data_IF_681422993895
#
_entry.id   IF_681422993895
#
_cell.length_a   1.000
_cell.length_b   1.000
_cell.length_c   1.000
_cell.angle_alpha   90.00
_cell.angle_beta   90.00
_cell.angle_gamma   90.00
#
_symmetry.space_group_name_H-M   'P 1'
#
loop_
_entity.id
_entity.type
_entity.pdbx_description
1 polymer ?
#
# COMPACT_ATOMS: atom_id res chain seq x y z
N UNK A 1 -0.12 -28.05 15.51
CA UNK A 1 -1.54 -27.09 15.28
C UNK A 1 -1.07 -25.68 14.86
N UNK A 2 -0.70 -24.95 13.31
CA UNK A 2 -0.70 -23.86 13.18
C UNK A 2 -1.95 -23.36 13.20
N UNK A 3 -2.15 -22.54 14.07
CA UNK A 3 -2.53 -21.11 13.69
C UNK A 3 -2.28 -20.48 12.67
N UNK A 4 -4.10 -20.85 11.55
CA UNK A 4 -4.27 -20.39 10.45
C UNK A 4 -4.67 -18.63 10.93
N UNK A 5 -3.37 -17.78 10.65
CA UNK A 5 -3.73 -16.55 10.47
C UNK A 5 -4.91 -16.18 9.81
N UNK A 6 -6.05 -15.58 10.23
CA UNK A 6 -7.20 -14.80 9.34
C UNK A 6 -7.28 -13.49 9.16
N UNK A 7 -7.15 -13.78 7.73
CA UNK A 7 -7.40 -12.66 6.90
C UNK A 7 -9.30 -11.86 7.29
N UNK A 8 -9.44 -11.02 7.44
CA UNK A 8 -10.99 -10.52 7.19
C UNK A 8 -10.92 -9.18 6.21
N UNK A 9 -12.14 -9.28 6.20
CA UNK A 9 -12.50 -8.36 5.38
C UNK A 9 -13.79 -7.27 6.20
N UNK A 10 -13.81 -6.00 6.07
CA UNK A 10 -14.43 -4.65 6.52
C UNK A 10 -15.89 -4.61 6.07
N UNK A 11 -16.67 -4.11 6.49
CA UNK A 11 -16.82 -4.28 8.32
C UNK A 11 -16.56 -5.68 9.03
N UNK A 12 -15.76 -5.44 9.48
CA UNK A 12 -15.37 -7.11 10.19
C UNK A 12 -15.86 -6.69 11.92
N UNK A 13 -16.67 -7.74 12.50
CA UNK A 13 -16.91 -7.56 13.74
C UNK A 13 -15.98 -8.55 14.57
N UNK A 14 -14.93 -8.23 15.38
CA UNK A 14 -14.21 -9.20 16.06
C UNK A 14 -14.42 -10.25 16.68
N UNK A 15 -14.27 -11.81 16.48
CA UNK A 15 -15.08 -12.25 18.15
C UNK A 15 -14.04 -12.50 18.99
N UNK A 16 -14.45 -12.34 20.31
CA UNK A 16 -13.58 -12.02 21.61
C UNK A 16 -12.38 -12.71 22.26
N UNK A 17 -12.55 -13.67 21.01
CA UNK A 17 -10.89 -14.98 20.91
C UNK A 17 -9.76 -14.47 20.49
N UNK A 18 -10.21 -13.56 19.61
CA UNK A 18 -9.07 -12.96 18.80
C UNK A 18 -8.40 -11.50 19.40
N UNK A 19 -9.46 -11.17 20.24
CA UNK A 19 -9.41 -9.60 20.64
C UNK A 19 -8.51 -9.64 22.10
N UNK A 20 -8.43 -10.73 23.02
CA UNK A 20 -8.11 -10.69 24.51
C UNK A 20 -6.70 -10.53 24.57
N UNK A 21 -6.01 -10.68 23.53
CA UNK A 21 -4.74 -11.01 23.91
C UNK A 21 -4.20 -9.76 23.13
N UNK A 22 -4.70 -8.82 22.42
CA UNK A 22 -4.30 -7.68 21.90
C UNK A 22 -4.60 -6.32 22.14
N UNK A 23 -5.88 -6.21 23.41
CA UNK A 23 -6.47 -5.48 24.30
C UNK A 23 -5.17 -4.40 24.34
N UNK A 24 -4.20 -4.65 24.99
CA UNK A 24 -3.26 -3.88 25.70
C UNK A 24 -1.67 -3.52 24.82
N UNK A 25 -1.82 -3.85 23.15
CA UNK A 25 -0.39 -4.21 22.71
C UNK A 25 -0.67 -3.14 21.36
N UNK A 26 0.00 -1.60 21.65
CA UNK A 26 -0.06 -0.79 20.42
C UNK A 26 0.33 -0.97 19.21
N UNK A 27 -0.61 -1.27 18.15
CA UNK A 27 -0.57 -1.57 17.09
C UNK A 27 -0.55 -0.67 15.77
N UNK A 28 0.49 -0.81 14.97
CA UNK A 28 0.67 -0.02 13.59
C UNK A 28 -0.67 -0.18 12.24
N UNK A 29 -0.67 1.02 11.89
CA UNK A 29 -2.00 0.59 10.55
C UNK A 29 -1.09 0.76 9.36
N UNK A 30 -1.12 -0.12 9.06
CA UNK A 30 0.04 0.24 7.40
C UNK A 30 -1.66 0.14 6.39
N UNK A 31 -1.64 0.75 5.75
CA UNK A 31 -2.97 0.62 4.45
C UNK A 31 -2.40 0.66 2.79
N UNK A 32 -2.90 -0.01 1.94
CA UNK A 32 -2.05 0.00 0.53
C UNK A 32 -3.76 0.33 -0.31
N UNK A 33 -3.79 1.55 -1.31
CA UNK A 33 -4.55 1.51 -2.38
C UNK A 33 -4.03 2.33 -3.76
N UNK A 34 -4.65 2.75 -4.55
CA UNK A 34 -4.04 2.95 -5.58
C UNK A 34 -4.63 2.52 -6.72
N UNK A 35 -3.80 2.26 -8.16
CA UNK A 35 -3.83 1.38 -9.24
C UNK A 35 -3.23 -0.36 -9.51
N UNK A 36 -3.87 -1.06 -10.04
CA UNK A 36 -3.27 -1.60 -10.28
C UNK A 36 -3.25 -2.20 -12.11
N UNK A 37 -2.11 -2.54 -12.19
CA UNK A 37 -2.47 -3.24 -13.82
C UNK A 37 -3.08 -4.34 -13.56
N UNK A 38 -3.76 -4.72 -15.06
CA UNK A 38 -4.65 -6.14 -14.97
C UNK A 38 -3.56 -7.10 -14.85
N UNK A 39 -2.22 -7.84 -15.15
CA UNK A 39 -1.43 -8.78 -14.66
C UNK A 39 -1.40 -9.01 -12.95
N UNK A 40 -1.66 -8.04 -12.36
CA UNK A 40 -1.75 -7.35 -10.60
C UNK A 40 -2.54 -8.58 -10.54
N UNK A 41 -3.66 -9.54 -11.25
CA UNK A 41 -4.39 -9.77 -10.71
C UNK A 41 -5.57 -9.07 -8.94
N UNK A 42 -5.56 -7.53 -9.68
CA UNK A 42 -6.39 -7.11 -8.94
C UNK A 42 -5.26 -6.81 -7.10
N UNK A 43 -3.96 -7.26 -6.76
CA UNK A 43 -3.61 -7.40 -5.78
C UNK A 43 -1.91 -6.08 -5.82
N UNK A 44 -2.34 -5.07 -4.93
CA UNK A 44 -1.20 -3.85 -4.74
C UNK A 44 -0.32 -4.25 -3.59
N UNK A 45 -0.86 -5.45 -2.74
CA UNK A 45 0.23 -5.41 -1.56
C UNK A 45 1.02 -6.82 -2.00
N UNK A 46 1.13 -7.13 -3.11
CA UNK A 46 2.04 -7.79 -3.75
C UNK A 46 3.51 -8.17 -2.92
N UNK A 47 3.82 -7.10 -2.77
CA UNK A 47 5.50 -7.38 -1.88
C UNK A 47 5.19 -7.07 -0.45
N UNK A 48 4.29 -6.54 0.10
CA UNK A 48 3.71 -6.91 1.70
C UNK A 48 3.36 -8.33 1.65
N UNK A 49 3.05 -8.92 0.53
CA UNK A 49 2.88 -10.52 0.72
C UNK A 49 3.46 -11.33 1.12
N UNK A 50 5.06 -10.99 1.16
CA UNK A 50 6.26 -11.96 1.74
C UNK A 50 6.74 -11.40 3.03
N UNK A 51 6.13 -10.43 3.54
CA UNK A 51 6.85 -9.87 4.43
C UNK A 51 6.70 -10.92 5.69
N UNK A 52 5.33 -11.42 6.29
CA UNK A 52 5.12 -12.74 7.01
C UNK A 52 6.05 -13.77 7.19
N UNK A 53 6.73 -13.90 5.84
CA UNK A 53 7.09 -15.26 5.56
C UNK A 53 5.96 -16.59 4.62
N UNK A 54 4.94 -15.74 4.68
CA UNK A 54 3.91 -16.38 4.25
C UNK A 54 3.23 -15.15 3.21
N UNK A 55 2.47 -15.86 1.72
CA UNK A 55 1.09 -15.38 1.15
C UNK A 55 -0.03 -14.78 2.24
N UNK A 56 -0.47 -13.81 2.05
CA UNK A 56 -1.59 -13.11 2.63
C UNK A 56 -2.80 -12.76 1.90
N UNK A 57 -2.71 -11.40 0.95
CA UNK A 57 -3.58 -11.39 0.15
C UNK A 57 -3.70 -12.24 -1.08
N UNK A 58 -2.86 -12.98 -1.75
CA UNK A 58 -2.42 -13.76 -2.10
C UNK A 58 -2.78 -15.18 -1.73
N UNK A 59 -3.66 -15.63 -1.41
CA UNK A 59 -4.30 -17.15 -0.90
C UNK A 59 -4.41 -17.92 -2.04
N UNK A 60 -4.63 -17.75 -3.05
CA UNK A 60 -4.64 -19.10 -4.07
C UNK A 60 -4.22 -18.81 -5.57
N UNK A 61 -3.60 -19.45 -6.16
CA UNK A 61 -3.35 -19.29 -7.66
C UNK A 61 -4.37 -18.98 -8.78
N UNK A 62 -5.85 -19.44 -8.02
CA UNK A 62 -7.14 -19.90 -8.43
C UNK A 62 -8.20 -18.65 -8.15
N UNK A 63 -7.80 -17.99 -7.00
CA UNK A 63 -8.22 -17.09 -6.14
C UNK A 63 -8.66 -15.74 -7.35
N UNK A 64 -9.78 -15.45 -7.62
CA UNK A 64 -10.41 -14.86 -8.64
C UNK A 64 -11.44 -13.74 -7.54
N UNK A 65 -10.81 -12.58 -6.81
CA UNK A 65 -11.57 -11.99 -6.14
C UNK A 65 -12.31 -11.46 -6.75
N UNK A 66 -13.52 -11.14 -6.03
CA UNK A 66 -14.45 -10.17 -6.40
C UNK A 66 -14.75 -9.06 -5.19
N UNK A 67 -15.24 -7.55 -5.89
CA UNK A 67 -15.67 -6.75 -4.85
C UNK A 67 -17.34 -6.54 -4.32
N UNK A 68 -17.64 -6.09 -3.76
CA UNK A 68 -18.83 -6.37 -3.84
C UNK A 68 -19.39 -5.22 -4.54
N UNK A 69 -21.02 -6.13 -5.08
CA UNK A 69 -21.03 -5.09 -6.26
C UNK A 69 -22.08 -3.31 -6.18
N UNK A 70 -22.28 -3.37 -5.03
CA UNK A 70 -22.99 -2.53 -4.93
C UNK A 70 -21.78 -1.46 -4.01
N UNK A 71 -20.70 -1.42 -3.32
CA UNK A 71 -19.69 -0.72 -3.12
C UNK A 71 -19.09 -0.63 -4.15
N UNK A 72 -18.64 -1.37 -5.03
CA UNK A 72 -17.38 -1.64 -5.57
C UNK A 72 -15.93 -1.50 -5.58
N UNK A 73 -15.96 -1.79 -4.26
CA UNK A 73 -14.87 -1.71 -3.00
C UNK A 73 -14.93 -2.89 -1.91
N UNK A 74 -13.81 -3.03 -2.02
CA UNK A 74 -13.37 -3.99 -0.30
C UNK A 74 -12.43 -3.35 0.07
N UNK A 75 -12.13 -3.69 1.61
CA UNK A 75 -10.93 -3.27 2.13
C UNK A 75 -11.21 -4.66 2.98
N UNK A 76 -9.42 -5.25 2.78
CA UNK A 76 -9.12 -6.29 3.40
C UNK A 76 -8.22 -6.27 4.43
N UNK A 77 -8.25 -6.58 5.26
CA UNK A 77 -7.19 -6.67 6.62
C UNK A 77 -6.29 -8.17 6.77
N UNK A 78 -5.02 -7.65 7.09
CA UNK A 78 -4.75 -9.09 7.90
C UNK A 78 -3.34 -8.28 9.18
N UNK A 79 -3.50 -9.18 10.00
CA UNK A 79 -2.71 -8.32 11.21
C UNK A 79 -1.61 -9.83 11.27
N UNK A 80 -0.58 -8.98 11.33
CA UNK A 80 0.89 -9.54 11.73
C UNK A 80 1.02 -10.05 13.06
N UNK A 81 0.38 -10.71 14.10
CA UNK A 81 1.21 -10.49 15.63
C UNK A 81 2.79 -10.40 15.93
N UNK A 82 3.55 -10.97 15.02
CA UNK A 82 5.04 -10.65 15.12
C UNK A 82 5.71 -9.19 15.14
N UNK A 83 4.99 -8.70 14.50
CA UNK A 83 5.53 -6.92 13.85
C UNK A 83 3.98 -5.81 14.60
N UNK A 84 3.39 -6.63 15.16
CA UNK A 84 2.02 -5.77 15.81
C UNK A 84 1.81 -4.97 14.69
N UNK A 85 1.57 -5.04 13.24
CA UNK A 85 1.54 -4.34 12.18
C UNK A 85 -0.13 -5.04 11.45
N UNK A 86 -0.80 -3.87 11.52
CA UNK A 86 -2.31 -4.17 10.36
C UNK A 86 -1.91 -3.54 8.69
N UNK A 87 -2.21 -4.94 8.13
CA UNK A 87 -2.33 -4.30 6.94
C UNK A 87 -3.19 -4.38 6.50
N UNK A 88 -4.13 -3.17 5.70
CA UNK A 88 -5.28 -3.04 4.97
C UNK A 88 -4.93 -2.58 3.84
N UNK A 89 -5.63 -3.81 2.46
CA UNK A 89 -5.61 -3.57 1.30
C UNK A 89 -7.18 -3.06 0.56
N UNK A 90 -7.03 -1.72 -0.02
CA UNK A 90 -8.00 -1.17 -0.24
C UNK A 90 -8.48 -2.34 -2.00
N UNK A 91 -9.06 -3.01 -2.57
CA UNK A 91 -10.21 -3.38 -3.67
C UNK A 91 -10.81 -2.21 -4.25
N UNK A 92 -11.02 -1.86 -5.60
CA UNK A 92 -11.48 -1.07 -6.18
C UNK A 92 -11.93 -0.70 -8.12
N UNK A 93 -12.47 -0.10 -8.51
CA UNK A 93 -12.90 0.54 -9.80
C UNK A 93 -11.38 0.72 -10.22
N UNK A 94 -10.63 1.38 -9.78
CA UNK A 94 -8.99 1.21 -10.11
C UNK A 94 -7.66 0.54 -9.92
N UNK A 95 -8.52 -0.48 -9.81
CA UNK A 95 -7.82 -1.70 -10.20
C UNK A 95 -8.66 -2.25 -11.75
N UNK A 96 -7.70 -2.75 -12.95
CA UNK A 96 -7.89 -2.87 -14.00
C UNK A 96 -9.02 -4.59 -13.75
N UNK A 97 -8.53 -5.22 -12.80
CA UNK A 97 -8.69 -6.47 -12.88
C UNK A 97 -10.60 -6.40 -12.18
N UNK A 98 -10.63 -6.07 -11.03
CA UNK A 98 -12.04 -5.40 -11.03
C UNK A 98 -12.75 -4.39 -11.96
N UNK A 99 -12.00 -3.54 -12.58
CA UNK A 99 -12.53 -2.67 -13.95
C UNK A 99 -13.74 -3.65 -14.88
N UNK A 100 -12.49 -4.71 -15.09
CA UNK A 100 -12.93 -5.61 -16.37
C UNK A 100 -14.01 -6.39 -15.61
N UNK A 101 -13.83 -6.82 -14.50
CA UNK A 101 -15.41 -7.95 -14.00
C UNK A 101 -16.56 -6.93 -14.14
N UNK A 102 -16.63 -5.85 -13.42
CA UNK A 102 -17.97 -5.07 -13.33
C UNK A 102 -18.13 -4.54 -14.83
N UNK A 103 -17.34 -4.39 -16.02
CA UNK A 103 -17.89 -4.15 -16.97
C UNK A 103 -18.93 -3.89 -17.59
N UNK A 104 -19.71 -4.97 -17.58
CA UNK A 104 -20.83 -5.60 -17.90
C UNK A 104 -21.99 -4.68 -17.21
N UNK A 105 -22.17 -4.78 -16.24
CA UNK A 105 -22.83 -3.70 -15.23
C UNK A 105 -22.95 -2.17 -15.64
N UNK A 106 -21.48 -2.03 -15.83
CA UNK A 106 -21.20 -0.25 -15.95
C UNK A 106 -21.91 -0.42 -17.41
N UNK A 107 -21.56 -1.01 -18.75
CA UNK A 107 -22.00 -1.17 -20.29
C UNK A 107 -23.61 -1.00 -19.37
N UNK A 108 -24.43 -1.21 -18.99
CA UNK A 108 -25.75 -1.25 -19.09
C UNK A 108 -26.32 0.31 -18.01
N UNK A 109 -25.18 0.31 -16.87
CA UNK A 109 -25.55 1.83 -16.39
C UNK A 109 -25.10 2.91 -17.31
N UNK A 110 -24.39 2.88 -18.00
CA UNK A 110 -23.79 3.79 -18.78
C UNK A 110 -24.95 4.12 -20.18
N UNK A 111 -25.61 3.02 -20.46
CA UNK A 111 -26.90 3.45 -21.41
C UNK A 111 -28.05 4.20 -20.52
N UNK A 112 -28.16 3.32 -19.36
CA UNK A 112 -29.50 4.42 -18.59
C UNK A 112 -29.26 5.61 -18.10
N UNK A 113 -27.70 5.93 -17.45
CA UNK A 113 -27.19 7.45 -16.69
C UNK A 113 -26.58 7.99 -16.81
N UNK A 114 -26.14 7.66 -18.17
CA UNK A 114 -24.85 8.58 -18.81
C UNK A 114 -23.31 8.43 -18.42
N UNK A 115 -22.56 8.87 -19.16
CA UNK A 115 -21.01 8.70 -18.71
C UNK A 115 -20.74 9.30 -17.02
N UNK A 116 -21.33 10.63 -17.22
CA UNK A 116 -21.20 11.26 -16.31
C UNK A 116 -21.60 11.13 -14.87
N UNK A 117 -22.77 10.46 -14.97
CA UNK A 117 -23.12 10.10 -13.44
C UNK A 117 -22.42 9.10 -12.86
N UNK A 118 -22.09 7.89 -13.88
CA UNK A 118 -21.70 6.20 -13.85
C UNK A 118 -20.76 6.92 -12.90
N UNK A 119 -19.19 7.05 -13.76
CA UNK A 119 -18.12 7.98 -13.07
C UNK A 119 -18.18 8.86 -12.32
N UNK A 120 -18.88 9.86 -11.79
CA UNK A 120 -19.13 10.39 -10.53
C UNK A 120 -19.14 9.75 -9.48
N UNK A 121 -20.45 8.19 -9.62
CA UNK A 121 -20.68 7.84 -8.70
C UNK A 121 -19.19 6.95 -8.01
N UNK A 122 -18.91 5.86 -9.54
CA UNK A 122 -17.63 5.41 -9.36
C UNK A 122 -16.41 6.03 -8.24
N UNK A 123 -16.08 7.14 -8.43
CA UNK A 123 -14.95 8.23 -7.86
C UNK A 123 -15.88 8.10 -6.12
N UNK A 124 -17.16 8.40 -6.17
CA UNK A 124 -17.36 8.52 -4.89
C UNK A 124 -17.86 7.35 -3.48
N UNK A 125 -17.67 6.35 -4.29
CA UNK A 125 -17.52 5.01 -3.67
C UNK A 125 -16.45 4.75 -2.90
N UNK A 126 -14.95 4.60 -4.41
CA UNK A 126 -14.29 4.49 -4.18
C UNK A 126 -13.97 5.86 -2.69
N UNK A 127 -13.87 6.91 -3.12
CA UNK A 127 -13.50 8.21 -2.40
C UNK A 127 -14.04 7.74 -0.67
N UNK A 128 -15.06 7.20 -0.62
CA UNK A 128 -15.93 6.58 0.74
C UNK A 128 -14.50 5.67 1.26
N UNK A 129 -14.54 4.85 0.72
CA UNK A 129 -13.66 3.35 0.98
C UNK A 129 -12.13 4.27 1.46
N UNK A 130 -11.44 4.99 0.34
CA UNK A 130 -10.29 5.83 0.91
C UNK A 130 -10.55 6.66 2.22
N UNK A 131 -11.48 7.33 2.27
CA UNK A 131 -11.44 8.22 3.41
C UNK A 131 -11.60 7.24 4.61
N UNK A 132 -12.06 6.76 5.10
CA UNK A 132 -12.09 5.49 6.22
C UNK A 132 -10.52 5.04 6.36
N UNK A 133 -9.55 4.78 5.49
CA UNK A 133 -8.61 4.81 5.93
C UNK A 133 -7.19 5.71 6.29
N UNK A 134 -7.64 6.79 5.80
CA UNK A 134 -7.05 8.26 5.89
C UNK A 134 -7.15 8.19 7.79
N UNK A 135 -8.91 8.11 8.11
CA UNK A 135 -8.89 8.75 9.46
C UNK A 135 -8.71 6.98 10.19
N UNK A 136 -8.08 6.11 9.96
CA UNK A 136 -7.17 4.52 10.69
C UNK A 136 -6.07 4.32 10.49
N UNK A 137 -5.57 4.56 9.22
CA UNK A 137 -4.01 4.07 9.05
C UNK A 137 -3.19 5.34 9.79
N UNK A 138 -2.16 4.79 9.99
CA UNK A 138 -0.48 5.62 10.60
C UNK A 138 0.17 5.50 9.68
N UNK A 139 0.24 4.68 7.93
CA UNK A 139 1.17 4.52 6.87
C UNK A 139 0.08 4.30 6.08
N UNK A 140 0.30 5.01 4.64
CA UNK A 140 -0.49 4.94 3.57
C UNK A 140 0.16 4.65 2.91
N UNK A 141 0.47 3.76 1.30
CA UNK A 141 1.16 3.27 0.40
C UNK A 141 0.49 3.47 -0.84
N UNK A 142 0.65 4.26 -1.27
CA UNK A 142 0.27 4.37 -2.98
C UNK A 142 0.85 3.70 -4.36
N UNK A 143 0.35 2.27 -4.36
CA UNK A 143 0.54 1.76 -5.61
C UNK A 143 0.22 1.86 -7.07
N UNK A 144 1.37 2.65 -7.87
CA UNK A 144 0.92 3.34 -9.16
C UNK A 144 2.02 2.49 -10.25
N UNK A 145 1.05 1.48 -11.13
CA UNK A 145 2.04 1.03 -12.10
C UNK A 145 2.98 0.94 -12.92
N UNK A 146 2.86 2.46 -13.44
CA UNK A 146 3.66 3.53 -13.95
C UNK A 146 5.00 4.10 -13.15
N UNK A 147 6.24 4.42 -13.70
CA UNK A 147 6.94 5.15 -12.65
C UNK A 147 6.80 6.62 -13.07
N UNK A 148 5.46 6.94 -13.32
CA UNK A 148 4.96 8.56 -13.36
C UNK A 148 4.24 9.13 -12.40
N UNK A 149 4.41 9.81 -11.54
CA UNK A 149 3.66 10.98 -10.89
C UNK A 149 2.02 10.95 -11.65
N UNK A 150 0.77 10.39 -10.84
CA UNK A 150 -0.12 10.51 -11.69
C UNK A 150 -1.32 11.69 -10.85
N UNK A 151 -0.81 13.30 -11.45
CA UNK A 151 -1.78 14.38 -11.15
C UNK A 151 -3.29 14.30 -10.82
N UNK A 152 -3.68 13.20 -11.65
CA UNK A 152 -5.33 12.79 -10.71
C UNK A 152 -5.48 12.83 -9.12
N UNK A 153 -4.53 12.32 -8.55
CA UNK A 153 -4.66 11.62 -6.93
C UNK A 153 -4.31 13.36 -6.69
N UNK A 154 -4.10 14.28 -6.82
CA UNK A 154 -3.87 15.73 -6.72
C UNK A 154 -5.14 16.16 -6.35
N UNK A 155 -6.48 16.01 -7.15
CA UNK A 155 -7.49 16.58 -7.10
C UNK A 155 -8.42 15.55 -6.76
N UNK A 156 -7.96 14.23 -6.50
CA UNK A 156 -8.91 13.47 -5.32
C UNK A 156 -8.05 14.09 -3.81
N UNK A 157 -6.95 14.21 -3.53
CA UNK A 157 -6.98 14.25 -2.37
C UNK A 157 -7.37 15.79 -1.70
N UNK A 158 -7.66 16.77 -2.59
CA UNK A 158 -8.25 18.15 -2.16
C UNK A 158 -9.83 17.75 -2.07
N UNK A 159 -9.85 16.70 -2.62
CA UNK A 159 -11.67 16.87 -2.32
C UNK A 159 -12.02 15.79 -0.69
N UNK A 160 -11.10 14.85 -1.06
CA UNK A 160 -11.39 14.47 -0.04
C UNK A 160 -10.78 15.00 0.85
N UNK A 161 -9.99 15.92 1.71
CA UNK A 161 -9.88 17.11 2.92
C UNK A 161 -10.88 17.64 2.70
N UNK A 162 -11.63 18.19 1.48
CA UNK A 162 -12.83 18.91 2.04
C UNK A 162 -13.49 18.11 2.75
N UNK A 163 -14.12 16.63 1.78
CA UNK A 163 -15.16 15.99 3.18
C UNK A 163 -14.54 15.73 4.21
N UNK A 164 -12.79 15.35 4.55
CA UNK A 164 -13.09 15.00 5.81
C UNK A 164 -13.26 16.25 7.05
N UNK A 165 -13.13 17.94 6.13
CA UNK A 165 -13.79 18.61 7.38
C UNK A 165 -15.07 18.71 7.44
N UNK A 166 -16.56 18.44 6.44
CA UNK A 166 -17.13 18.19 6.06
C UNK A 166 -18.04 17.36 7.31
N UNK A 167 -17.27 16.10 7.25
CA UNK A 167 -17.96 14.93 8.25
C UNK A 167 -17.10 14.57 9.95
N UNK A 168 -16.12 15.72 9.71
CA UNK A 168 -15.40 15.70 11.05
C UNK A 168 -16.17 16.20 12.29
N UNK A 169 -17.23 16.75 12.17
CA UNK A 169 -18.36 16.86 13.37
C UNK A 169 -18.88 15.49 13.43
N UNK A 170 -19.74 15.10 12.78
CA UNK A 170 -20.43 13.60 13.20
C UNK A 170 -19.15 12.72 13.30
N UNK A 171 -18.74 12.47 12.51
CA UNK A 171 -17.50 11.40 12.90
C UNK A 171 -16.72 11.61 14.61
N UNK A 172 -16.63 12.53 15.17
CA UNK A 172 -16.19 12.90 16.25
C UNK A 172 -17.11 12.64 17.63
N UNK A 173 -18.13 12.97 16.92
CA UNK A 173 -19.74 12.60 17.74
C UNK A 173 -19.59 11.13 18.34
N UNK A 174 -19.50 10.66 16.94
CA UNK A 174 -19.36 9.06 17.03
C UNK A 174 -17.97 8.09 17.66
N UNK A 175 -17.15 8.71 17.64
CA UNK A 175 -16.02 8.61 18.67
C UNK A 175 -15.92 8.95 19.68
N UNK A 176 -16.46 9.54 20.04
CA UNK A 176 -16.73 10.07 21.64
C UNK A 176 -17.03 8.60 22.65
N UNK A 177 -18.48 8.20 21.95
CA UNK A 177 -18.94 6.80 22.13
C UNK A 177 -17.88 5.84 22.86
N UNK A 178 -16.67 5.74 21.98
CA UNK A 178 -16.05 4.58 22.31
C UNK A 178 -15.40 5.24 23.53
N UNK A 179 -15.18 4.24 24.21
CA UNK A 179 -14.34 4.52 25.86
C UNK A 179 -12.76 4.74 25.70
N UNK A 180 -12.08 5.80 26.04
CA UNK A 180 -10.86 4.81 26.14
C UNK A 180 -10.16 5.82 25.13
N UNK A 181 -10.64 6.35 23.75
CA UNK A 181 -10.14 7.07 22.74
C UNK A 181 -9.20 8.57 23.91
N UNK A 182 -8.00 9.29 23.03
CA UNK A 182 -7.71 10.39 23.50
C UNK A 182 -8.62 11.57 22.83
N UNK A 183 -8.78 12.67 23.53
CA UNK A 183 -9.53 14.18 23.22
C UNK A 183 -9.03 14.24 21.88
N UNK A 184 -7.88 14.25 21.26
CA UNK A 184 -6.85 15.09 20.43
C UNK A 184 -7.15 13.63 18.88
N UNK A 185 -6.78 12.92 19.36
CA UNK A 185 -7.95 11.66 18.10
C UNK A 185 -9.50 11.88 17.85
N UNK A 186 -10.42 12.07 19.08
CA UNK A 186 -11.66 12.84 19.00
C UNK A 186 -11.60 13.67 18.10
N UNK A 187 -10.87 14.35 18.36
CA UNK A 187 -11.26 16.09 17.41
C UNK A 187 -10.48 16.15 16.75
N UNK A 188 -9.24 15.08 15.99
CA UNK A 188 -9.11 15.15 14.66
C UNK A 188 -9.59 13.84 14.00
N UNK A 189 -10.31 13.23 14.37
CA UNK A 189 -11.19 12.24 13.82
C UNK A 189 -10.18 10.73 12.99
N UNK A 190 -8.70 11.02 13.61
CA UNK A 190 -7.60 9.94 13.03
C UNK A 190 -6.62 9.86 14.39
N UNK A 191 -5.86 9.06 14.49
CA UNK A 191 -4.92 8.49 15.64
C UNK A 191 -3.95 9.20 15.14
N UNK A 192 -3.26 9.80 14.27
CA UNK A 192 -2.38 10.70 13.93
C UNK A 192 -2.72 11.34 12.35
N UNK A 193 -1.32 12.19 11.94
CA UNK A 193 -1.79 12.49 10.71
C UNK A 193 -0.76 11.45 9.42
N UNK A 194 -1.60 10.51 8.79
CA UNK A 194 -1.23 9.78 8.46
C UNK A 194 0.38 10.10 7.04
N UNK A 195 1.13 9.16 7.27
CA UNK A 195 2.47 9.57 5.90
C UNK A 195 1.97 8.85 4.97
N UNK A 196 1.95 9.26 3.64
CA UNK A 196 2.18 8.88 2.57
C UNK A 196 2.87 8.68 1.93
N UNK A 197 3.65 7.16 1.19
CA UNK A 197 4.78 6.63 0.64
C UNK A 197 4.55 6.08 -0.63
N UNK A 198 5.06 6.32 -1.53
CA UNK A 198 4.56 5.75 -3.04
C UNK A 198 5.55 4.92 -3.46
N UNK A 199 5.04 4.02 -4.10
CA UNK A 199 5.07 2.65 -4.65
C UNK A 199 4.70 2.84 -5.97
N UNK A 200 6.13 2.94 -6.55
CA UNK A 200 6.09 2.14 -8.56
C UNK A 200 6.53 1.10 -8.52
N UNK A 201 5.76 0.54 -9.47
CA UNK A 201 5.51 -0.77 -9.76
C UNK A 201 6.29 -0.66 -11.03
N UNK A 202 6.65 -0.23 -11.61
CA UNK A 202 7.73 -0.08 -12.85
C UNK A 202 9.04 0.82 -12.43
N UNK A 203 9.95 0.51 -13.61
CA UNK A 203 10.71 1.45 -13.68
C UNK A 203 11.80 1.56 -15.36
N UNK A 204 11.60 2.30 -15.60
CA UNK A 204 12.46 3.17 -17.01
C UNK A 204 13.54 2.54 -17.36
N UNK A 205 13.78 2.00 -18.97
CA UNK A 205 14.28 0.79 -19.62
C UNK A 205 15.95 0.96 -18.82
N UNK A 206 15.82 2.51 -19.02
CA UNK A 206 17.53 3.00 -18.91
C UNK A 206 18.23 2.59 -17.77
N UNK A 207 17.38 2.48 -16.77
CA UNK A 207 17.85 2.14 -14.90
C UNK A 207 17.72 0.04 -14.95
N UNK A 208 17.33 -0.43 -15.63
CA UNK A 208 16.95 -1.83 -15.84
C UNK A 208 18.19 -2.52 -16.53
N UNK A 209 18.53 -1.69 -17.74
CA UNK A 209 19.66 -2.21 -18.63
C UNK A 209 21.63 -2.32 -17.89
N UNK A 210 21.29 -0.97 -17.18
CA UNK A 210 22.54 -0.97 -16.20
C UNK A 210 23.12 -1.92 -15.46
N UNK A 211 21.89 -2.49 -14.77
CA UNK A 211 22.18 -3.98 -14.11
C UNK A 211 22.43 -4.96 -14.37
N UNK A 212 21.68 -5.24 -16.23
CA UNK A 212 22.14 -6.25 -16.97
C UNK A 212 23.31 -6.63 -17.37
N UNK A 213 24.19 -5.36 -17.66
CA UNK A 213 25.12 -5.81 -18.32
C UNK A 213 26.29 -5.49 -17.40
N UNK A 214 26.17 -5.24 -16.08
CA UNK A 214 27.25 -4.87 -15.27
C UNK A 214 27.79 -6.46 -14.64
N UNK A 215 26.34 -7.25 -14.46
CA UNK A 215 26.61 -8.67 -14.42
C UNK A 215 26.82 -9.95 -15.38
N UNK A 216 26.93 -9.53 -16.69
CA UNK A 216 27.40 -10.06 -17.71
C UNK A 216 28.72 -9.60 -18.13
N UNK A 217 29.03 -8.68 -18.10
CA UNK A 217 30.45 -8.38 -18.20
C UNK A 217 31.03 -7.41 -17.12
N UNK A 218 32.11 -8.29 -16.43
CA UNK A 218 33.00 -7.45 -15.24
C UNK A 218 33.90 -6.54 -16.23
N UNK A 219 33.68 -5.86 -17.11
CA UNK A 219 34.55 -4.62 -17.60
C UNK A 219 33.80 -3.37 -17.71
N UNK A 220 34.96 -2.70 -17.08
CA UNK A 220 34.75 -1.29 -17.09
C UNK A 220 34.01 -0.45 -18.22
N UNK A 221 32.96 -0.36 -19.07
CA UNK A 221 33.08 -0.35 -20.45
C UNK A 221 32.17 1.23 -19.62
N UNK A 222 32.44 2.41 -19.14
CA UNK A 222 32.59 3.93 -19.08
C UNK A 222 31.13 4.78 -19.36
N UNK A 223 30.20 4.01 -19.18
CA UNK A 223 28.75 4.93 -18.87
C UNK A 223 28.45 4.75 -17.49
N UNK A 224 28.18 6.01 -17.10
CA UNK A 224 27.91 5.89 -15.42
C UNK A 224 26.40 6.00 -15.73
N UNK A 225 25.73 4.72 -16.06
CA UNK A 225 24.17 4.49 -15.74
C UNK A 225 23.88 5.20 -13.99
N UNK A 226 22.77 6.09 -14.01
CA UNK A 226 21.97 6.86 -13.70
C UNK A 226 21.91 5.47 -12.01
N UNK A 227 21.70 6.09 -10.98
CA UNK A 227 21.76 5.50 -9.75
C UNK A 227 20.08 5.52 -9.97
N UNK A 228 19.77 4.40 -9.43
CA UNK A 228 18.30 4.01 -9.47
C UNK A 228 17.81 5.57 -8.00
N UNK A 229 18.39 5.27 -6.94
CA UNK A 229 18.51 6.49 -5.78
C UNK A 229 18.11 7.83 -6.63
N UNK A 230 18.98 8.31 -7.80
CA UNK A 230 18.76 9.57 -8.41
C UNK A 230 17.50 9.95 -8.81
N UNK A 231 16.69 8.65 -9.07
CA UNK A 231 15.65 8.76 -9.37
C UNK A 231 14.54 8.71 -8.94
N UNK A 232 14.47 7.93 -7.81
CA UNK A 232 13.38 8.19 -6.49
C UNK A 232 13.85 9.62 -5.82
N UNK A 233 14.89 10.14 -5.51
CA UNK A 233 15.02 11.65 -5.17
C UNK A 233 14.16 12.52 -6.25
N UNK A 234 14.55 12.32 -7.33
CA UNK A 234 13.96 13.76 -8.36
C UNK A 234 12.41 13.16 -8.65
N UNK A 235 11.78 11.90 -8.17
CA UNK A 235 10.72 11.62 -7.66
C UNK A 235 10.08 12.14 -6.93
N UNK A 236 10.58 12.34 -5.35
CA UNK A 236 10.60 12.74 -4.43
C UNK A 236 10.32 14.31 -4.46
N UNK A 237 11.38 15.21 -5.20
CA UNK A 237 10.91 16.40 -5.38
C UNK A 237 10.10 16.33 -6.41
N UNK A 238 9.80 16.28 -7.30
CA UNK A 238 8.83 16.18 -8.01
C UNK A 238 7.25 16.03 -7.19
N UNK A 239 6.87 15.19 -6.75
CA UNK A 239 5.54 14.91 -5.31
C UNK A 239 5.85 15.86 -5.04
N UNK A 240 6.80 16.13 -4.20
CA UNK A 240 6.77 17.33 -2.85
C UNK A 240 6.35 18.72 -3.53
N UNK A 241 6.95 19.31 -4.82
CA UNK A 241 6.68 20.16 -5.31
C UNK A 241 5.08 20.39 -6.24
N UNK A 242 4.67 19.11 -6.53
CA UNK A 242 3.10 19.25 -6.82
C UNK A 242 2.64 19.50 -5.63
N UNK A 243 2.45 18.74 -5.03
CA UNK A 243 1.36 18.52 -3.55
C UNK A 243 1.68 19.75 -2.76
N UNK A 244 2.79 19.96 -2.76
CA UNK A 244 3.16 21.69 -2.31
C UNK A 244 2.53 22.68 -2.63
N UNK A 245 2.83 23.08 -4.06
CA UNK A 245 2.34 23.76 -5.13
C UNK A 245 0.52 23.78 -4.85
N UNK A 246 0.61 22.46 -4.95
CA UNK A 246 -1.49 22.19 -5.22
C UNK A 246 -2.09 22.32 -3.59
N UNK A 247 -1.12 23.31 -2.73
CA UNK A 247 -1.69 23.23 -1.25
C UNK A 247 -2.38 21.56 -0.72
N UNK A 248 -2.49 20.76 -1.47
CA UNK A 248 -2.47 19.21 -0.32
C UNK A 248 -1.69 19.51 1.00
N UNK A 249 -0.34 19.35 0.62
CA UNK A 249 0.07 19.39 1.73
C UNK A 249 0.90 21.01 2.27
N UNK A 250 0.91 20.93 3.38
CA UNK A 250 1.05 22.30 4.39
C UNK A 250 1.91 22.15 4.88
N UNK A 251 2.29 23.11 6.10
CA UNK A 251 3.64 23.13 6.86
C UNK A 251 3.23 22.07 8.25
N UNK A 252 2.22 22.33 9.08
CA UNK A 252 1.86 21.49 9.74
C UNK A 252 0.51 20.31 8.92
N UNK A 253 0.78 19.50 9.55
CA UNK A 253 0.64 17.77 8.67
C UNK A 253 -0.45 17.66 9.44
N UNK A 254 -1.16 18.48 11.05
CA UNK A 254 -2.30 18.05 11.48
C UNK A 254 -3.45 19.27 10.74
N UNK A 255 -2.87 20.01 9.92
CA UNK A 255 -4.03 20.69 9.18
C UNK A 255 -3.93 19.84 8.01
N UNK A 256 -3.37 18.61 7.21
CA UNK A 256 -3.69 18.42 6.00
C UNK A 256 -4.27 17.05 6.11
N UNK A 257 -4.63 16.34 5.13
CA UNK A 257 -4.91 14.84 5.27
C UNK A 257 -4.43 14.54 5.12
N UNK A 258 -2.97 14.54 4.57
CA UNK A 258 -1.76 13.55 5.23
C UNK A 258 -0.46 14.62 5.73
N UNK A 259 0.82 13.70 5.67
CA UNK A 259 1.86 14.25 5.97
C UNK A 259 3.03 13.56 5.04
N UNK A 260 4.33 14.26 4.54
CA UNK A 260 5.32 13.59 3.95
C UNK A 260 6.38 13.61 4.43
N UNK A 261 7.35 12.53 4.81
CA UNK A 261 8.50 12.51 5.61
C UNK A 261 9.86 13.89 4.96
N UNK A 262 9.88 14.44 6.01
CA UNK A 262 10.64 15.57 5.60
C UNK A 262 12.48 15.18 5.26
N UNK A 263 12.96 14.40 5.95
CA UNK A 263 13.76 13.96 6.52
C UNK A 263 14.34 12.24 5.94
N UNK A 264 13.39 11.68 5.42
CA UNK A 264 13.29 10.10 5.10
C UNK A 264 12.46 9.83 3.78
N UNK A 265 13.10 8.84 2.63
CA UNK A 265 12.88 8.26 2.01
C UNK A 265 11.46 8.09 2.38
N UNK A 266 10.28 8.49 0.76
CA UNK A 266 8.93 8.13 0.69
C UNK A 266 8.69 7.42 -0.69
N UNK A 267 9.96 7.35 -1.65
CA UNK A 267 9.08 7.04 -2.81
C UNK A 267 10.31 5.44 -2.86
N UNK A 268 9.40 4.60 -3.55
CA UNK A 268 10.30 3.07 -3.77
C UNK A 268 9.69 3.35 -5.22
N UNK A 269 10.69 2.84 -6.25
CA UNK A 269 10.70 2.25 -7.07
C UNK A 269 11.13 0.88 -7.72
N UNK A 270 10.32 -0.14 -8.05
CA UNK A 270 10.64 -1.65 -7.93
C UNK A 270 11.11 -1.54 -9.35
N UNK A 271 12.58 -2.20 -9.38
CA UNK A 271 13.63 -2.59 -10.18
C UNK A 271 13.59 -3.57 -10.70
N UNK A 272 13.06 -4.89 -9.95
CA UNK A 272 12.73 -6.37 -10.03
C UNK A 272 11.27 -6.28 -11.10
N UNK A 273 11.35 -6.69 -12.17
CA UNK A 273 10.18 -7.39 -12.76
C UNK A 273 9.59 -8.15 -11.53
N UNK A 274 8.60 -7.87 -11.34
CA UNK A 274 7.72 -9.34 -10.38
C UNK A 274 7.63 -10.12 -11.01
N UNK A 275 8.07 -11.32 -11.08
CA UNK A 275 7.70 -12.52 -11.47
C UNK A 275 6.25 -13.31 -11.61
N UNK A 276 5.42 -12.41 -11.28
CA UNK A 276 4.02 -12.69 -10.90
C UNK A 276 3.35 -11.56 -11.99
N UNK A 277 3.98 -10.72 -12.73
CA UNK A 277 3.84 -9.65 -13.70
C UNK A 277 3.10 -10.32 -14.92
N UNK A 278 3.55 -11.75 -15.09
CA UNK A 278 3.30 -12.61 -16.82
C UNK A 278 4.01 -14.35 -15.67
N UNK A 279 2.22 -14.66 -14.69
CA UNK A 279 2.79 -15.37 -14.60
C UNK A 279 2.77 -16.79 -15.07
N UNK A 280 1.90 -16.29 -16.62
CA UNK A 280 1.89 -17.33 -17.30
C UNK A 280 3.37 -17.93 -18.22
N UNK A 281 4.24 -16.95 -18.48
CA UNK A 281 5.76 -16.73 -19.28
C UNK A 281 6.04 -17.40 -17.74
N UNK A 282 6.12 -16.94 -16.64
CA UNK A 282 7.25 -17.32 -15.35
C UNK A 282 6.89 -19.37 -15.39
N UNK A 283 5.61 -19.76 -15.69
CA UNK A 283 5.60 -20.54 -15.44
C UNK A 283 6.20 -21.59 -16.27
N UNK A 284 6.16 -21.19 -18.17
CA UNK A 284 6.42 -21.72 -18.85
C UNK A 284 7.71 -21.24 -19.25
N UNK A 285 8.70 -20.84 -18.93
CA UNK A 285 9.90 -20.22 -18.33
C UNK A 285 10.88 -21.49 -17.64
N UNK A 286 9.94 -21.44 -16.59
CA UNK A 286 10.05 -22.45 -15.20
C UNK A 286 10.48 -24.02 -15.89
N UNK A 287 9.21 -24.20 -16.89
CA UNK A 287 9.19 -25.50 -17.15
C UNK A 287 10.08 -25.70 -18.15
N UNK A 288 10.50 -24.43 -19.04
CA UNK A 288 11.33 -24.83 -20.14
C UNK A 288 12.98 -24.87 -19.62
N UNK A 289 13.26 -24.12 -18.29
CA UNK A 289 14.55 -24.42 -17.75
C UNK A 289 14.62 -25.63 -16.95
N UNK A 290 13.09 -26.36 -16.46
CA UNK A 290 13.39 -27.98 -15.83
C UNK A 290 13.90 -28.65 -17.45
N UNK A 291 13.15 -28.57 -18.20
CA UNK A 291 13.29 -29.42 -19.71
C UNK A 291 14.73 -29.41 -19.94
N UNK A 292 15.52 -28.12 -19.92
CA UNK A 292 16.80 -28.11 -20.10
C UNK A 292 17.75 -28.53 -19.40
N UNK A 293 17.21 -28.63 -18.04
CA UNK A 293 18.54 -29.52 -17.20
C UNK A 293 17.91 -30.11 -15.98
N UNK A 294 17.27 -31.73 -16.60
CA UNK A 294 16.89 -32.51 -15.76
C UNK A 294 17.44 -33.00 -14.47
N UNK A 295 18.69 -32.55 -14.63
CA UNK A 295 19.38 -33.54 -13.71
C UNK A 295 20.15 -32.36 -12.50
N UNK A 296 19.55 -30.94 -12.58
CA UNK A 296 20.29 -30.43 -11.36
C UNK A 296 19.40 -29.96 -10.01
N UNK A 297 19.24 -31.15 -10.01
CA UNK A 297 18.09 -31.62 -8.69
C UNK A 297 18.67 -32.62 -7.60
N UNK A 298 20.01 -32.09 -7.04
CA UNK A 298 20.31 -32.42 -5.73
C UNK A 298 20.99 -31.35 -4.75
N UNK A 299 20.38 -29.75 -5.03
CA UNK A 299 20.71 -29.03 -3.57
C UNK A 299 19.00 -28.09 -3.66
N UNK A 300 18.43 -28.03 -4.70
CA UNK A 300 17.00 -27.10 -4.34
C UNK A 300 15.99 -27.34 -3.55
N UNK A 301 16.46 -27.64 -2.42
CA UNK A 301 15.37 -27.98 -1.54
C UNK A 301 13.84 -27.96 -1.61
N UNK A 302 12.71 -28.66 -1.54
CA UNK A 302 11.83 -29.29 -1.66
C UNK A 302 10.60 -28.30 -1.44
N UNK A 303 11.40 -26.87 -0.62
CA UNK A 303 11.29 -25.65 -0.18
C UNK A 303 11.18 -24.50 -1.26
N UNK A 304 11.74 -24.97 -2.04
CA UNK A 304 12.23 -23.95 -3.21
C UNK A 304 10.80 -23.29 -3.99
N UNK A 305 9.66 -24.43 -4.94
CA UNK A 305 8.76 -23.51 -5.10
C UNK A 305 8.24 -22.76 -4.14
N UNK A 306 8.01 -23.17 -2.64
CA UNK A 306 7.34 -22.12 -1.31
C UNK A 306 8.31 -20.89 -1.50
N UNK A 307 9.57 -21.46 -1.17
CA UNK A 307 10.57 -20.61 -1.02
C UNK A 307 10.96 -19.72 -2.61
N UNK A 308 10.79 -19.49 -3.39
CA UNK A 308 10.87 -18.60 -4.47
C UNK A 308 10.04 -17.55 -4.28
N UNK A 309 9.57 -17.12 -3.26
CA UNK A 309 8.31 -15.81 -2.57
C UNK A 309 9.53 -15.72 -1.62
N UNK A 310 9.94 -16.67 -0.39
CA UNK A 310 10.54 -15.98 0.58
C UNK A 310 12.07 -15.18 -0.15
N UNK A 311 12.64 -15.99 -0.98
CA UNK A 311 13.88 -15.24 -1.97
C UNK A 311 13.81 -14.23 -2.31
N UNK A 312 12.88 -13.62 -3.33
CA UNK A 312 12.51 -12.24 -3.39
C UNK A 312 12.77 -11.10 -2.10
N UNK A 313 12.75 -11.68 -0.84
CA UNK A 313 12.92 -11.00 -0.15
C UNK A 313 14.57 -11.27 1.25
N UNK A 314 14.88 -12.30 0.52
CA UNK A 314 16.19 -12.63 1.62
C UNK A 314 17.73 -12.16 0.51
N UNK A 315 17.57 -11.34 -0.61
CA UNK A 315 18.95 -10.59 -0.69
C UNK A 315 19.39 -9.27 -0.07
N UNK A 316 20.42 -9.82 -0.27
CA UNK A 316 21.06 -8.75 0.52
C UNK A 316 21.97 -7.68 0.06
N UNK A 317 20.91 -7.03 -0.83
CA UNK A 317 20.41 -5.69 -1.56
C UNK A 317 20.11 -4.35 -0.79
N UNK A 318 20.93 -3.25 -0.87
CA UNK A 318 20.34 -2.20 -0.10
C UNK A 318 19.33 -1.55 -0.75
N UNK A 319 18.65 -2.64 -1.71
CA UNK A 319 17.28 -1.72 -2.23
C UNK A 319 16.47 -2.42 -2.58
N UNK A 320 15.50 -2.87 -0.73
CA UNK A 320 14.46 -3.70 -0.53
C UNK A 320 13.37 -2.45 0.10
N UNK A 321 12.31 -3.37 -0.45
CA UNK A 321 10.90 -2.89 -0.23
C UNK A 321 10.72 -3.06 1.42
N UNK A 322 10.86 -4.07 2.06
CA UNK A 322 10.81 -4.37 3.53
C UNK A 322 11.58 -3.61 4.08
N UNK A 323 12.84 -3.29 3.56
CA UNK A 323 13.51 -2.45 4.66
C UNK A 323 13.49 -0.82 4.56
N UNK A 324 12.98 -0.55 3.26
CA UNK A 324 12.28 0.72 2.69
C UNK A 324 11.20 1.24 3.96
N UNK A 325 9.93 -0.02 4.03
CA UNK A 325 8.68 0.34 4.98
C UNK A 325 9.53 0.38 6.22
N UNK A 326 9.69 -1.17 6.16
CA UNK A 326 10.11 -0.94 8.26
C UNK A 326 10.94 0.57 8.77
N UNK A 327 11.78 0.77 7.78
CA UNK A 327 12.01 2.29 8.30
C UNK A 327 11.06 3.46 9.06
N UNK A 328 9.85 3.45 7.97
CA UNK A 328 8.70 4.36 8.86
C UNK A 328 7.70 3.30 9.79
N UNK A 329 7.78 2.42 10.43
CA UNK A 329 7.26 1.47 10.73
C UNK A 329 7.81 1.49 12.47
N UNK A 330 8.96 1.25 12.34
CA UNK A 330 10.23 1.13 13.39
C UNK A 330 10.09 2.75 14.05
N UNK A 331 9.99 3.57 13.26
CA UNK A 331 9.80 5.19 13.75
C UNK A 331 8.24 5.41 14.43
N UNK A 332 7.29 4.78 13.35
CA UNK A 332 5.72 4.72 14.54
C UNK A 332 5.86 4.02 15.77
N UNK A 333 6.65 3.20 15.96
CA UNK A 333 6.55 2.32 17.20
C UNK A 333 7.38 3.21 18.19
N UNK A 334 8.56 3.59 18.29
CA UNK A 334 9.83 4.81 18.76
C UNK A 334 9.62 6.05 19.01
N UNK A 335 9.07 6.77 18.05
CA UNK A 335 9.00 8.79 18.34
C UNK A 335 7.78 8.92 18.00
N UNK A 336 6.99 7.76 16.99
CA UNK A 336 5.90 9.17 16.22
C UNK A 336 6.23 9.60 15.13
N UNK A 337 5.50 10.34 14.35
CA UNK A 337 5.60 11.31 13.45
C UNK A 337 5.23 12.78 13.47
N UNK A 338 6.54 13.12 13.27
CA UNK A 338 6.62 14.52 13.41
C UNK A 338 7.25 15.24 12.13
N UNK A 339 6.32 15.40 11.14
CA UNK A 339 6.13 16.18 9.62
C UNK A 339 6.28 17.57 9.24
N UNK A 340 6.11 18.00 10.75
CA UNK A 340 6.14 19.80 10.44
C UNK A 340 6.90 19.86 9.87
N UNK A 341 7.10 20.95 8.86
CA UNK A 341 8.36 21.82 8.19
C UNK A 341 8.19 23.22 8.42
N UNK A 342 9.32 24.05 9.00
CA UNK A 342 9.52 25.16 9.31
C UNK A 342 9.35 25.38 10.53
N UNK A 343 9.26 26.57 10.78
CA UNK A 343 9.94 27.30 12.39
C UNK A 343 8.64 26.78 13.50
N UNK A 344 7.84 25.30 13.14
CA UNK A 344 6.88 25.72 14.42
C UNK A 344 7.38 24.25 15.36
N UNK A 345 6.76 24.79 16.33
CA UNK A 345 7.43 24.28 17.59
C UNK A 345 6.17 23.13 18.30
N UNK A 346 4.89 23.16 17.35
CA UNK A 346 4.53 22.12 17.76
C UNK A 346 4.63 20.80 17.31
N UNK A 347 4.64 19.72 18.45
CA UNK A 347 4.73 18.59 18.22
C UNK A 347 3.43 17.75 17.39
N UNK A 348 4.02 17.27 16.49
CA UNK A 348 2.29 16.41 15.68
C UNK A 348 2.53 15.25 16.67
N UNK A 349 0.56 15.44 16.88
CA UNK A 349 -0.57 14.18 17.24
C UNK A 349 0.34 12.99 17.07
N UNK A 350 0.11 12.13 18.02
CA UNK A 350 0.53 10.74 17.71
C UNK A 350 0.32 9.46 18.65
N UNK A 351 -0.89 8.64 18.27
CA UNK A 351 -1.50 7.30 19.20
C UNK A 351 -1.39 6.33 18.69
N UNK A 352 -0.68 5.34 18.67
CA UNK A 352 -0.36 4.00 18.23
C UNK A 352 -1.71 2.88 18.78
N UNK A 353 -2.84 2.63 18.09
CA UNK A 353 -3.83 1.92 18.19
C UNK A 353 -3.76 0.73 19.24
N UNK A 354 -4.39 0.91 20.31
CA UNK A 354 -4.51 -0.40 20.91
C UNK A 354 -5.24 -1.36 20.54
N UNK A 355 -4.63 -2.52 20.39
CA UNK A 355 -5.32 -3.47 19.30
C UNK A 355 -6.10 -4.42 19.75
N UNK A 356 -6.82 -3.77 20.34
CA UNK A 356 -8.26 -4.32 21.29
C UNK A 356 -9.67 -3.52 20.65
N UNK A 357 -8.93 -2.02 19.90
CA UNK A 357 -10.04 -1.29 19.35
C UNK A 357 -9.66 -1.17 17.82
N UNK A 358 -9.23 -1.99 17.46
CA UNK A 358 -9.45 -2.56 15.65
C UNK A 358 -10.70 -2.98 15.37
N UNK A 359 -11.92 -3.02 16.12
CA UNK A 359 -13.15 -2.72 15.74
C UNK A 359 -13.75 -1.20 15.48
N UNK A 360 -13.20 -0.86 14.44
CA UNK A 360 -13.70 0.65 13.64
C UNK A 360 -14.36 0.15 12.33
#
# INVERSE_FOLDING_TARGET
MRMRTKKFKLPHIPSGKDVAGLLEQKVIVVSVFGKSPYSAGGCKAGLIDGFPGHRVFHTSLIDDPDVDQDLLCDIEGYHDPKQRVIYLHLRGVFDVHTLVKSYDLFSKELEEKGYLSVWADMKYRYARALMFLFSVSHILIISHPTHIFDISYVHLFRALDVMRQKVLGGFSEILRTIPGLSEEWITNCRPCSPRVLFLFESCPAIYLEGRANVARTGSGFGGKYPSIKKLEHALEDQIYHILRKSRVITNISSNSLFAIPANQEFVFVQTKVNPLSDRNAHMVNSLVDFCKDPNNDCSRNKEEIVNTFSTLHLEPNDHSFRSFLQQHIDQAFTKGFDDNVGRHTAHGYFEGIPGGKVSI
#
